data_IF_254924493309
#
_entry.id   IF_254924493309
#
_cell.length_a   1.000
_cell.length_b   1.000
_cell.length_c   1.000
_cell.angle_alpha   90.00
_cell.angle_beta   90.00
_cell.angle_gamma   90.00
#
_symmetry.space_group_name_H-M   'P 1'
#
loop_
_entity.id
_entity.type
_entity.pdbx_description
1 polymer ?
#
# COMPACT_ATOMS: atom_id res chain seq x y z
N UNK A 1 -16.64 0.02 -13.01
CA UNK A 1 -15.20 -0.03 -13.60
C UNK A 1 -14.41 1.22 -13.09
N UNK A 2 -14.83 0.86 -11.25
CA UNK A 2 -13.73 2.03 -10.44
C UNK A 2 -12.85 1.44 -9.89
N UNK A 3 -11.95 2.04 -10.99
CA UNK A 3 -10.43 1.92 -9.87
C UNK A 3 -10.48 3.44 -9.19
N UNK A 4 -10.79 2.86 -7.87
CA UNK A 4 -10.43 3.82 -6.87
C UNK A 4 -9.03 3.74 -6.22
N UNK A 5 -8.41 4.74 -5.56
CA UNK A 5 -7.41 5.11 -5.31
C UNK A 5 -7.59 4.67 -3.79
N UNK A 6 -6.60 3.87 -2.96
CA UNK A 6 -6.57 3.97 -1.58
C UNK A 6 -5.40 4.13 -1.44
N UNK A 7 -5.31 4.70 -0.30
CA UNK A 7 -3.81 5.41 0.58
C UNK A 7 -3.63 4.71 1.90
N UNK A 8 -2.29 4.35 2.00
CA UNK A 8 -2.21 3.64 3.04
C UNK A 8 -0.74 4.51 3.33
N UNK A 9 -1.31 5.04 4.53
CA UNK A 9 -0.36 6.45 5.52
C UNK A 9 1.00 5.82 6.24
N UNK A 10 1.83 6.28 5.88
CA UNK A 10 3.14 6.31 6.56
C UNK A 10 3.63 5.00 6.48
N UNK A 11 3.44 4.82 5.62
CA UNK A 11 4.17 2.85 5.11
C UNK A 11 5.67 2.60 5.21
N UNK A 12 6.19 1.66 6.01
CA UNK A 12 7.34 1.55 6.52
C UNK A 12 8.56 0.85 5.50
N UNK A 13 9.31 0.59 5.43
CA UNK A 13 10.35 -0.03 4.07
C UNK A 13 9.56 -1.60 4.68
N UNK A 14 9.99 -1.94 5.88
CA UNK A 14 9.54 -3.32 5.77
C UNK A 14 8.11 -3.56 5.53
N UNK A 15 6.54 -2.72 5.53
CA UNK A 15 5.60 -2.82 4.88
C UNK A 15 5.49 -2.98 3.57
N UNK A 16 5.95 -2.11 2.92
CA UNK A 16 6.10 -1.78 1.59
C UNK A 16 6.64 -3.36 0.76
N UNK A 17 8.02 -3.74 1.37
CA UNK A 17 8.29 -4.99 1.01
C UNK A 17 7.47 -6.10 1.19
N UNK A 18 6.67 -5.93 1.89
CA UNK A 18 5.88 -7.32 2.25
C UNK A 18 4.86 -7.38 1.00
N UNK A 19 4.62 -5.99 0.78
CA UNK A 19 3.43 -5.88 -0.62
C UNK A 19 3.88 -6.48 -1.61
N UNK A 20 5.19 -6.10 -1.67
CA UNK A 20 5.63 -6.40 -3.32
C UNK A 20 6.06 -8.19 -3.17
N UNK A 21 6.51 -8.86 -1.96
CA UNK A 21 6.30 -9.95 -2.34
C UNK A 21 5.18 -10.63 -2.16
N UNK A 22 4.02 -10.12 -2.15
CA UNK A 22 2.78 -10.42 -2.31
C UNK A 22 2.10 -10.41 -3.56
N UNK A 23 3.08 -9.54 -4.34
CA UNK A 23 2.26 -8.97 -5.88
C UNK A 23 1.28 -7.96 -5.75
N UNK A 24 1.39 -7.32 -4.74
CA UNK A 24 0.44 -5.98 -4.57
C UNK A 24 1.15 -4.94 -5.51
N UNK A 25 0.21 -4.58 -6.38
CA UNK A 25 0.91 -3.24 -7.09
C UNK A 25 0.37 -1.95 -6.39
N UNK A 26 1.28 -1.55 -6.22
CA UNK A 26 1.35 -0.22 -5.09
C UNK A 26 2.24 0.83 -5.38
N UNK A 27 1.70 2.10 -5.76
CA UNK A 27 2.84 3.03 -6.20
C UNK A 27 2.83 3.82 -4.90
N UNK A 28 4.28 4.43 -4.38
CA UNK A 28 5.17 5.27 -3.73
C UNK A 28 4.33 6.61 -4.17
N UNK A 29 2.85 7.63 -2.99
CA UNK A 29 3.00 8.66 -3.14
C UNK A 29 3.78 10.02 -2.79
N UNK A 30 4.85 9.58 -1.53
CA UNK A 30 5.54 10.91 -1.47
C UNK A 30 7.15 10.50 -1.70
N UNK A 31 7.52 10.87 -2.05
CA UNK A 31 9.15 10.21 -2.20
C UNK A 31 10.26 10.93 -0.83
N UNK A 32 9.53 11.88 -0.41
CA UNK A 32 10.26 12.82 0.59
C UNK A 32 10.26 12.28 1.57
N UNK A 33 11.24 12.36 2.50
CA UNK A 33 11.20 11.87 3.94
C UNK A 33 11.20 10.50 4.02
N UNK A 34 11.44 10.00 5.55
CA UNK A 34 11.30 8.39 6.04
C UNK A 34 10.34 7.45 5.69
N UNK A 35 8.79 8.36 5.53
CA UNK A 35 8.01 7.40 5.91
C UNK A 35 7.15 7.64 4.42
N UNK A 36 6.48 6.71 3.63
CA UNK A 36 6.04 7.19 2.54
C UNK A 36 4.35 7.05 2.80
N UNK A 37 3.91 7.65 1.57
CA UNK A 37 2.22 6.86 1.64
C UNK A 37 2.28 5.65 0.54
N UNK A 38 1.46 4.76 0.14
CA UNK A 38 1.31 3.56 -0.56
C UNK A 38 -0.22 3.99 -1.10
N UNK A 39 -0.42 4.46 -2.45
CA UNK A 39 -1.50 4.10 -3.02
C UNK A 39 -2.09 2.61 -4.14
N UNK A 40 -2.76 1.89 -3.59
CA UNK A 40 -3.42 1.03 -3.88
C UNK A 40 -4.61 1.42 -4.85
N UNK A 41 -4.82 0.76 -5.80
CA UNK A 41 -5.79 0.42 -6.75
C UNK A 41 -6.62 -0.48 -6.57
N UNK A 42 -7.48 -0.29 -6.36
CA UNK A 42 -8.94 -1.36 -5.75
C UNK A 42 -8.92 -1.92 -4.79
N UNK A 43 -10.46 -2.03 -4.77
CA UNK A 43 -10.76 -2.32 -2.74
C UNK A 43 -9.90 -3.54 -2.62
N UNK A 44 -10.53 -4.35 -3.46
CA UNK A 44 -9.86 -5.85 -3.12
C UNK A 44 -8.40 -5.88 -2.52
N UNK A 45 -7.52 -5.38 -3.19
CA UNK A 45 -6.11 -4.96 -3.69
C UNK A 45 -5.53 -4.31 -2.28
N UNK A 46 -6.24 -3.32 -1.84
CA UNK A 46 -6.46 -2.43 -0.46
C UNK A 46 -6.46 -3.23 0.61
N UNK A 47 -7.74 -4.12 0.43
CA UNK A 47 -7.94 -4.98 1.74
C UNK A 47 -7.02 -6.04 1.80
N UNK A 48 -6.06 -6.56 0.92
CA UNK A 48 -5.49 -7.67 0.80
C UNK A 48 -4.08 -7.06 1.74
N UNK A 49 -3.44 -5.82 1.40
CA UNK A 49 -2.64 -5.21 1.38
C UNK A 49 -2.75 -4.65 3.32
N UNK A 50 -3.89 -4.21 3.94
CA UNK A 50 -4.53 -4.02 4.86
C UNK A 50 -3.72 -4.66 6.03
N UNK A 51 -4.20 -6.08 5.25
CA UNK A 51 -4.42 -7.49 6.46
C UNK A 51 -3.20 -8.06 5.96
N UNK A 52 -2.86 -7.63 5.04
CA UNK A 52 -0.96 -8.30 5.49
C UNK A 52 -0.16 -7.50 6.27
N UNK A 53 -0.61 -6.09 6.03
CA UNK A 53 0.22 -5.41 7.02
C UNK A 53 0.00 -4.98 8.04
N UNK A 54 -0.98 -5.33 8.74
CA UNK A 54 -1.66 -5.83 10.04
C UNK A 54 -2.78 -4.62 10.27
N UNK A 55 -3.02 -4.02 9.80
CA UNK A 55 -3.64 -2.64 9.71
C UNK A 55 -5.09 -2.74 9.77
N UNK A 56 -5.70 -4.15 9.84
CA UNK A 56 -6.73 -3.97 9.85
C UNK A 56 -7.56 -4.15 10.77
#
# INVERSE_FOLDING_TARGET
>A
MDEREYIIENITKEEWETLEDNGIDWCPDDMFGMNQDAIIFGEDEYNKAMELLGRK
#
